data_IF_307174299214
#
_entry.id   IF_307174299214
#
_cell.length_a   1.000
_cell.length_b   1.000
_cell.length_c   1.000
_cell.angle_alpha   90.00
_cell.angle_beta   90.00
_cell.angle_gamma   90.00
#
_symmetry.space_group_name_H-M   'P 1'
#
loop_
_entity.id
_entity.type
_entity.pdbx_description
1 polymer ?
#
# COMPACT_ATOMS: atom_id res chain seq x y z
N UNK A 1 19.18 22.45 6.77
CA UNK A 1 18.70 23.91 6.83
C UNK A 1 16.87 23.52 6.74
N UNK A 2 16.69 24.10 7.57
CA UNK A 2 15.20 24.24 7.67
C UNK A 2 14.49 24.68 6.51
N UNK A 3 13.58 24.19 5.72
CA UNK A 3 13.42 24.36 4.66
C UNK A 3 11.81 25.33 5.17
N UNK A 4 11.81 26.48 4.65
CA UNK A 4 10.51 27.64 5.27
C UNK A 4 9.72 27.53 3.97
N UNK A 5 8.49 26.77 4.07
CA UNK A 5 7.28 27.04 3.37
C UNK A 5 6.41 27.79 3.64
N UNK A 6 5.56 28.27 2.58
CA UNK A 6 4.75 29.30 3.16
C UNK A 6 3.52 28.61 3.45
N UNK A 7 3.05 27.35 2.51
CA UNK A 7 2.32 27.10 3.27
C UNK A 7 2.27 25.05 3.50
N UNK A 8 1.69 24.36 3.76
CA UNK A 8 2.37 23.14 4.48
C UNK A 8 0.69 22.54 5.07
N UNK A 9 0.74 20.93 4.58
CA UNK A 9 -0.04 20.10 5.60
C UNK A 9 0.72 19.37 7.04
N UNK A 10 0.34 19.26 8.02
CA UNK A 10 0.77 18.91 8.89
C UNK A 10 0.08 17.70 9.50
N UNK A 11 0.64 16.10 9.09
CA UNK A 11 -0.07 15.14 10.00
C UNK A 11 0.25 14.17 10.67
N UNK A 12 -0.77 14.18 11.88
CA UNK A 12 -0.84 13.76 12.57
C UNK A 12 -0.81 12.36 12.47
N UNK A 13 0.46 11.51 12.82
CA UNK A 13 0.91 9.99 12.81
C UNK A 13 -0.20 9.56 14.47
N UNK A 14 -0.25 10.33 15.53
CA UNK A 14 -1.18 9.50 16.56
C UNK A 14 -2.43 8.87 16.40
N UNK A 15 -2.94 10.44 14.87
CA UNK A 15 -4.32 10.08 15.05
C UNK A 15 -4.76 8.68 14.02
N UNK A 16 -3.36 8.62 13.31
CA UNK A 16 -3.41 7.38 12.19
C UNK A 16 -3.37 6.02 13.13
N UNK A 17 -2.78 6.21 14.04
CA UNK A 17 -2.68 5.10 14.95
C UNK A 17 -3.83 4.68 15.89
N UNK A 18 -4.74 6.13 16.45
CA UNK A 18 -5.71 5.98 16.93
C UNK A 18 -7.11 5.18 16.36
N UNK A 19 -7.09 5.85 14.96
CA UNK A 19 -8.24 5.22 14.31
C UNK A 19 -7.77 3.68 13.66
N UNK A 20 -6.78 3.84 13.51
CA UNK A 20 -6.42 1.95 13.48
C UNK A 20 -6.59 1.14 14.32
N UNK A 21 -6.13 1.62 15.83
CA UNK A 21 -6.37 1.25 16.84
C UNK A 21 -8.30 0.77 17.10
N UNK A 22 -8.96 1.76 16.89
CA UNK A 22 -10.56 1.94 16.73
C UNK A 22 -10.63 0.95 15.58
N UNK A 23 -10.17 0.85 14.48
CA UNK A 23 -10.84 -0.68 13.74
C UNK A 23 -10.27 -1.83 13.86
N UNK A 24 -9.44 -1.60 14.62
CA UNK A 24 -8.92 -3.47 15.15
C UNK A 24 -9.86 -3.63 16.15
N UNK A 25 -10.40 -2.82 17.12
CA UNK A 25 -11.05 -3.43 18.08
C UNK A 25 -12.40 -3.66 17.71
N UNK A 26 -12.82 -3.47 16.34
CA UNK A 26 -14.24 -3.79 15.88
C UNK A 26 -14.11 -4.75 14.76
N UNK A 27 -12.91 -4.96 14.58
CA UNK A 27 -12.98 -6.68 13.69
C UNK A 27 -12.72 -7.88 14.29
N UNK A 28 -12.02 -7.44 15.29
CA UNK A 28 -12.16 -9.25 16.17
C UNK A 28 -10.42 -9.45 15.51
N UNK A 29 -10.73 -10.83 15.28
CA UNK A 29 -9.67 -11.86 14.93
C UNK A 29 -9.24 -10.95 13.03
N UNK A 30 -9.81 -10.51 12.71
CA UNK A 30 -9.58 -10.48 11.20
C UNK A 30 -8.23 -9.32 10.65
N UNK A 31 -7.61 -9.45 9.74
CA UNK A 31 -6.75 -9.17 9.39
C UNK A 31 -7.35 -7.48 8.79
N UNK A 32 -6.20 -6.60 8.78
CA UNK A 32 -6.77 -5.19 8.22
C UNK A 32 -5.76 -4.96 7.39
N UNK A 33 -5.87 -4.25 5.85
CA UNK A 33 -5.33 -4.20 5.06
C UNK A 33 -5.38 -2.66 4.91
N UNK A 34 -4.39 -1.70 5.68
CA UNK A 34 -4.19 -0.54 5.30
C UNK A 34 -4.10 -0.05 3.55
N UNK A 35 -5.29 1.12 3.32
CA UNK A 35 -4.85 1.60 1.50
C UNK A 35 -4.60 2.21 1.44
N UNK A 36 -3.64 2.92 1.16
CA UNK A 36 -2.81 4.09 1.66
C UNK A 36 -2.36 4.51 -0.18
N UNK A 37 -3.07 4.73 -1.32
CA UNK A 37 -3.06 4.64 -2.88
C UNK A 37 -3.16 6.10 -3.00
N UNK A 38 -2.93 6.69 -4.00
CA UNK A 38 -2.85 8.45 -4.24
C UNK A 38 -1.97 8.82 -3.13
N UNK A 39 -0.77 8.66 -2.83
CA UNK A 39 0.38 9.07 -1.48
C UNK A 39 -0.34 9.20 -0.11
N UNK A 40 -0.70 8.18 -0.08
CA UNK A 40 -1.84 8.00 1.42
C UNK A 40 -2.83 8.88 1.56
N UNK A 41 -3.78 9.05 0.27
CA UNK A 41 -4.59 10.08 0.25
C UNK A 41 -4.19 11.76 0.32
N UNK A 42 -3.50 11.69 0.21
CA UNK A 42 -2.34 12.90 -0.21
C UNK A 42 -1.92 13.13 1.42
N UNK A 43 -1.70 12.35 2.63
CA UNK A 43 -1.12 12.73 3.85
C UNK A 43 0.02 11.95 3.54
N UNK A 44 1.05 11.58 2.44
CA UNK A 44 2.25 11.46 2.29
C UNK A 44 2.42 9.55 2.85
N UNK A 45 2.67 8.74 1.46
CA UNK A 45 2.21 7.28 1.79
C UNK A 45 3.35 6.54 2.36
N UNK A 46 4.53 6.97 2.64
CA UNK A 46 5.56 6.19 3.14
C UNK A 46 5.28 6.61 4.95
N UNK A 47 5.15 7.94 5.25
CA UNK A 47 4.90 8.25 6.47
C UNK A 47 3.73 8.02 7.46
N UNK A 48 2.68 7.43 6.14
CA UNK A 48 1.22 6.48 6.90
C UNK A 48 1.42 5.34 7.10
N UNK A 49 1.98 4.62 5.99
CA UNK A 49 2.05 3.45 6.02
C UNK A 49 3.21 2.93 7.23
N UNK A 50 4.22 3.76 7.68
CA UNK A 50 4.81 3.77 8.56
C UNK A 50 4.54 3.16 9.97
N UNK A 51 3.52 5.19 10.17
CA UNK A 51 2.59 4.89 11.16
C UNK A 51 1.63 3.27 11.70
N UNK A 52 1.47 3.02 10.56
CA UNK A 52 0.20 1.64 10.73
C UNK A 52 0.90 0.60 10.74
N UNK A 53 2.37 0.51 10.19
CA UNK A 53 2.64 -1.12 10.36
C UNK A 53 3.04 -1.90 11.26
N UNK A 54 2.38 -1.29 12.71
CA UNK A 54 2.09 -2.05 13.67
C UNK A 54 0.72 -2.91 13.41
N UNK A 55 -0.13 -1.77 13.54
CA UNK A 55 -1.73 -2.23 12.97
C UNK A 55 -1.81 -3.13 12.32
N UNK A 56 -1.88 -2.66 10.60
CA UNK A 56 -1.65 -3.66 9.22
C UNK A 56 -1.11 -4.48 9.49
N UNK A 57 -1.73 -5.25 9.24
CA UNK A 57 -1.18 -6.77 8.31
C UNK A 57 -0.55 -6.82 6.87
N UNK A 58 -1.18 -6.35 5.60
CA UNK A 58 -1.27 -5.55 3.99
C UNK A 58 -1.34 -4.06 4.05
N UNK A 59 -1.15 -3.88 2.93
CA UNK A 59 -1.15 -2.55 2.16
C UNK A 59 -1.49 -2.74 0.92
N UNK A 60 -2.64 -1.66 0.80
CA UNK A 60 -3.36 -1.57 -0.75
C UNK A 60 -2.63 -0.23 -1.29
N UNK A 61 -2.78 -0.51 -2.59
CA UNK A 61 -1.87 0.66 -3.31
C UNK A 61 -2.56 0.70 -4.42
N UNK A 62 -2.62 1.50 -5.31
CA UNK A 62 -3.06 1.89 -6.48
C UNK A 62 -2.93 1.02 -7.87
N UNK A 63 -1.28 1.10 -8.05
CA UNK A 63 -0.45 0.70 -8.85
C UNK A 63 0.97 0.37 -8.98
N UNK A 64 1.77 -0.46 -9.53
CA UNK A 64 3.26 -0.46 -9.11
C UNK A 64 4.04 -0.07 -8.66
N UNK A 65 3.83 1.71 -9.37
CA UNK A 65 4.87 2.46 -8.74
C UNK A 65 4.68 3.13 -7.51
N UNK A 66 3.58 2.95 -6.83
CA UNK A 66 3.11 3.04 -5.72
C UNK A 66 3.93 1.70 -4.90
N UNK A 67 3.18 0.62 -4.90
CA UNK A 67 3.51 -0.53 -4.72
C UNK A 67 5.28 -0.52 -4.48
N UNK A 68 5.95 -0.36 -5.80
CA UNK A 68 7.41 0.07 -5.29
C UNK A 68 8.58 0.80 -4.48
N UNK A 69 7.42 1.92 -4.56
CA UNK A 69 7.78 3.09 -3.63
C UNK A 69 7.88 2.53 -1.90
N UNK A 70 7.00 2.04 -1.74
CA UNK A 70 6.57 1.65 -0.60
C UNK A 70 7.22 0.03 -0.30
N UNK A 71 7.84 -0.55 -1.16
CA UNK A 71 8.73 -1.49 -0.63
C UNK A 71 10.01 -1.38 -0.52
N UNK A 72 10.12 -0.31 -0.62
CA UNK A 72 11.43 0.74 -0.27
C UNK A 72 11.84 0.68 0.77
N UNK A 73 10.32 0.76 1.73
CA UNK A 73 10.22 1.37 2.97
C UNK A 73 9.46 0.39 4.23
N UNK A 74 8.85 -0.57 3.57
CA UNK A 74 8.05 -1.88 4.50
C UNK A 74 8.51 -2.65 3.87
N UNK A 75 8.26 -4.00 4.34
CA UNK A 75 8.61 -5.44 4.02
C UNK A 75 7.12 -5.99 3.78
N UNK A 76 6.13 -5.76 4.57
CA UNK A 76 4.46 -5.78 4.66
C UNK A 76 4.42 -6.02 3.11
N UNK A 77 3.17 -7.68 2.77
CA UNK A 77 2.52 -7.56 1.91
C UNK A 77 1.76 -7.01 1.03
N UNK A 78 2.11 -6.15 0.04
CA UNK A 78 1.59 -5.54 -0.76
C UNK A 78 0.48 -5.69 -2.03
N UNK A 79 -0.88 -5.28 -1.83
CA UNK A 79 -1.99 -5.45 -2.50
C UNK A 79 -1.92 -4.56 -3.67
N UNK A 80 -2.18 -4.51 -5.38
CA UNK A 80 -1.93 -3.63 -6.05
C UNK A 80 -3.73 -4.13 -6.87
N UNK A 81 -4.24 -2.88 -5.79
CA UNK A 81 -5.62 -2.90 -6.37
C UNK A 81 -6.29 -2.57 -7.83
N UNK A 82 -5.67 -1.78 -8.40
CA UNK A 82 -5.61 -1.85 -9.87
C UNK A 82 -5.65 -2.06 -10.82
N UNK A 83 -5.82 -2.93 -12.33
CA UNK A 83 -5.25 -3.70 -13.26
C UNK A 83 -3.77 -3.23 -13.38
N UNK A 84 -3.06 -4.25 -13.71
CA UNK A 84 -2.20 -4.46 -14.27
C UNK A 84 -1.44 -4.09 -15.16
N UNK A 85 -0.93 -3.39 -15.77
CA UNK A 85 -0.64 -3.01 -17.34
C UNK A 85 0.09 -4.59 -17.41
N UNK A 86 0.36 -4.97 -18.95
CA UNK A 86 0.97 -6.38 -19.37
C UNK A 86 2.47 -6.51 -19.53
N UNK A 87 3.32 -4.88 -19.40
CA UNK A 87 4.33 -4.66 -18.77
C UNK A 87 4.84 -4.62 -18.13
N UNK A 88 4.08 -4.60 -16.95
CA UNK A 88 4.54 -4.64 -15.15
C UNK A 88 4.23 -6.03 -14.83
N UNK A 89 3.63 -7.16 -14.95
CA UNK A 89 3.46 -7.99 -14.76
C UNK A 89 4.24 -8.96 -14.48
N UNK A 90 5.87 -8.72 -15.05
CA UNK A 90 7.22 -9.42 -14.53
C UNK A 90 7.55 -9.03 -13.55
N UNK A 91 7.41 -7.80 -13.52
CA UNK A 91 8.08 -6.45 -12.04
C UNK A 91 6.79 -7.26 -10.74
N UNK A 92 5.69 -7.32 -10.90
CA UNK A 92 4.90 -7.61 -9.84
C UNK A 92 5.19 -8.82 -9.16
N UNK A 93 5.31 -10.07 -10.23
CA UNK A 93 5.72 -11.40 -9.69
C UNK A 93 7.08 -11.41 -9.35
N UNK A 94 8.52 -10.82 -9.96
CA UNK A 94 9.45 -10.55 -9.23
C UNK A 94 10.00 -10.13 -7.95
N UNK A 95 9.08 -9.06 -7.53
CA UNK A 95 8.85 -8.24 -6.30
C UNK A 95 8.15 -8.50 -5.35
N UNK A 96 7.33 -9.90 -5.47
CA UNK A 96 6.59 -10.67 -4.65
C UNK A 96 5.01 -9.41 -4.41
N UNK A 97 4.84 -8.94 -5.19
CA UNK A 97 3.32 -7.89 -5.58
C UNK A 97 2.08 -8.44 -5.48
N UNK A 98 1.02 -8.74 -4.67
CA UNK A 98 -0.26 -8.99 -4.73
C UNK A 98 -0.91 -8.48 -6.34
N UNK A 99 -0.77 -9.09 -7.09
CA UNK A 99 -1.82 -8.10 -8.30
C UNK A 99 -3.90 -8.48 -8.25
N UNK A 100 -4.16 -7.56 -8.26
CA UNK A 100 -6.08 -7.74 -8.73
C UNK A 100 -5.79 -8.31 -10.25
N UNK A 101 -6.66 -9.20 -10.30
CA UNK A 101 -6.67 -10.66 -11.36
C UNK A 101 -8.34 -10.05 -11.90
N UNK A 102 -8.34 -9.48 -12.98
CA UNK A 102 -9.84 -9.39 -13.79
C UNK A 102 -10.50 -10.23 -14.83
N UNK A 103 -9.23 -10.88 -15.20
CA UNK A 103 -9.43 -12.08 -16.68
C UNK A 103 -9.16 -13.41 -16.75
N UNK A 104 -9.76 -14.34 -17.11
CA UNK A 104 -8.73 -15.21 -16.74
C UNK A 104 -7.42 -15.37 -18.11
N UNK A 105 -7.02 -14.72 -18.65
CA UNK A 105 -6.14 -14.27 -19.45
C UNK A 105 -5.22 -13.80 -18.69
N UNK A 106 -5.03 -12.79 -17.92
CA UNK A 106 -4.22 -12.23 -16.82
C UNK A 106 -3.89 -13.03 -15.91
N UNK A 107 -4.91 -14.31 -15.57
CA UNK A 107 -4.77 -15.15 -14.76
C UNK A 107 -3.33 -16.22 -15.22
N UNK A 108 -3.74 -16.95 -16.41
CA UNK A 108 -2.92 -17.40 -17.10
C UNK A 108 -1.84 -16.66 -17.76
N UNK A 109 -1.38 -15.41 -17.53
CA UNK A 109 -0.21 -14.86 -17.91
C UNK A 109 0.98 -14.52 -17.00
N UNK A 110 0.09 -14.61 -15.72
CA UNK A 110 0.73 -14.36 -14.25
C UNK A 110 1.16 -15.54 -14.00
N UNK A 111 0.66 -16.55 -13.91
CA UNK A 111 0.89 -18.25 -14.11
C UNK A 111 2.27 -18.67 -14.58
N UNK A 112 2.46 -18.11 -15.93
CA UNK A 112 3.29 -18.39 -16.87
C UNK A 112 4.83 -17.83 -16.26
N UNK A 113 4.70 -16.70 -15.24
CA UNK A 113 5.59 -16.03 -14.93
C UNK A 113 6.43 -16.25 -13.57
N UNK A 114 5.54 -17.43 -12.59
CA UNK A 114 5.47 -17.72 -11.52
C UNK A 114 6.59 -18.64 -11.22
#
# INVERSE_FOLDING_TARGET
MTQTHRCWAEIDRSALQHNAAAVRNRIGSAELLAVVKANGYGHGMVGVAEALANDAQLFGVANLEEAMTLRDSLAHPVIILGPALPEERSTIVERGFIPSISTLEEAEDFNRRA
#
